data_IF_237827875254
#
_entry.id   IF_237827875254
#
_cell.length_a   1.000
_cell.length_b   1.000
_cell.length_c   1.000
_cell.angle_alpha   90.00
_cell.angle_beta   90.00
_cell.angle_gamma   90.00
#
_symmetry.space_group_name_H-M   'P 1'
#
loop_
_entity.id
_entity.type
_entity.pdbx_description
1 polymer ?
#
# COMPACT_ATOMS: atom_id res chain seq x y z
N UNK A 1 -31.22 12.20 33.81
CA UNK A 1 -30.80 12.06 32.52
C UNK A 1 -29.67 12.95 31.43
N UNK A 2 -28.73 12.27 32.04
CA UNK A 2 -27.64 12.58 30.71
C UNK A 2 -27.12 11.70 29.66
N UNK A 3 -27.34 11.22 28.26
CA UNK A 3 -27.48 10.74 28.04
C UNK A 3 -25.88 11.44 27.32
N UNK A 4 -24.74 10.62 27.83
CA UNK A 4 -23.13 10.69 27.43
C UNK A 4 -23.66 9.34 26.24
N UNK A 5 -23.62 10.33 24.57
CA UNK A 5 -23.24 9.64 24.25
C UNK A 5 -21.60 10.01 23.74
N UNK A 6 -20.75 9.23 24.15
CA UNK A 6 -19.29 9.23 23.48
C UNK A 6 -19.08 9.27 22.26
N UNK A 7 -19.15 10.18 21.68
CA UNK A 7 -18.94 10.25 20.35
C UNK A 7 -17.19 9.58 19.88
N UNK A 8 -17.08 8.27 19.62
CA UNK A 8 -16.10 7.68 20.10
C UNK A 8 -15.54 8.53 18.54
N UNK A 9 -14.68 9.46 19.35
CA UNK A 9 -13.60 10.28 18.58
C UNK A 9 -12.50 9.14 18.49
N UNK A 10 -12.37 7.89 17.67
CA UNK A 10 -11.45 7.21 17.41
C UNK A 10 -10.10 7.93 16.34
N UNK A 11 -9.57 8.30 16.68
CA UNK A 11 -8.18 8.47 15.70
C UNK A 11 -7.72 7.31 15.04
N UNK A 12 -7.90 8.43 13.53
CA UNK A 12 -7.32 7.10 12.82
C UNK A 12 -6.15 7.94 12.50
N UNK A 13 -5.28 6.89 12.04
CA UNK A 13 -3.69 7.20 11.53
C UNK A 13 -3.19 6.41 10.12
N UNK A 14 -2.66 6.99 9.23
CA UNK A 14 -2.61 5.68 8.08
C UNK A 14 -0.80 6.31 7.95
N UNK A 15 -0.41 4.93 8.39
CA UNK A 15 1.18 5.32 8.59
C UNK A 15 2.04 5.29 6.96
N UNK A 16 2.90 5.41 6.85
CA UNK A 16 3.94 5.29 5.56
C UNK A 16 5.04 5.35 6.26
N UNK A 17 6.39 5.34 4.82
CA UNK A 17 7.58 5.24 5.11
C UNK A 17 7.91 6.59 5.46
N UNK A 18 8.47 6.81 6.86
CA UNK A 18 8.68 8.69 7.04
C UNK A 18 8.01 8.89 7.58
N UNK A 19 6.44 8.79 7.49
CA UNK A 19 5.54 9.66 7.38
C UNK A 19 4.31 9.21 8.23
N UNK A 20 3.38 10.09 8.43
CA UNK A 20 1.82 9.51 8.99
C UNK A 20 0.80 10.72 8.97
N UNK A 21 -0.52 10.09 8.80
CA UNK A 21 -1.44 11.31 8.11
C UNK A 21 -2.70 10.58 9.61
N UNK A 22 -2.94 11.45 10.38
CA UNK A 22 -3.59 11.52 11.30
C UNK A 22 -4.92 12.08 10.99
N UNK A 23 -5.85 11.91 11.07
CA UNK A 23 -7.50 11.48 10.66
C UNK A 23 -8.84 11.35 11.61
N UNK A 24 -9.72 12.09 11.95
CA UNK A 24 -10.88 12.10 12.56
C UNK A 24 -11.95 11.13 11.79
N UNK A 25 -11.95 11.05 10.44
CA UNK A 25 -12.55 10.34 9.60
C UNK A 25 -12.26 10.20 8.41
N UNK A 26 -12.73 9.15 7.95
CA UNK A 26 -12.01 8.84 6.66
C UNK A 26 -12.27 9.42 5.58
N UNK A 27 -10.71 10.56 5.02
CA UNK A 27 -11.25 11.17 3.72
C UNK A 27 -10.26 10.43 2.54
N UNK A 28 -11.29 10.10 1.91
CA UNK A 28 -10.40 9.13 0.87
C UNK A 28 -9.67 9.47 -0.57
N UNK A 29 -9.49 10.62 -0.68
CA UNK A 29 -8.92 11.77 -1.36
C UNK A 29 -7.87 12.27 -0.86
N UNK A 30 -7.64 12.48 0.46
CA UNK A 30 -6.38 12.66 1.27
C UNK A 30 -5.57 11.58 0.83
N UNK A 31 -6.72 10.00 1.41
CA UNK A 31 -5.66 8.81 1.99
C UNK A 31 -4.92 8.55 0.49
N UNK A 32 -5.14 8.90 -0.60
CA UNK A 32 -5.53 8.32 -2.04
C UNK A 32 -3.87 9.19 -1.98
N UNK A 33 -4.02 10.78 -2.33
CA UNK A 33 -3.04 11.49 -2.30
C UNK A 33 -1.75 10.90 -1.51
N UNK A 34 -2.05 10.77 -0.39
CA UNK A 34 -0.99 9.98 1.02
C UNK A 34 -0.15 8.61 0.10
N UNK A 35 -0.66 7.59 -0.34
CA UNK A 35 -0.41 6.63 -0.47
C UNK A 35 0.50 6.92 -2.00
N UNK A 36 0.07 7.69 -2.96
CA UNK A 36 0.61 7.58 -4.23
C UNK A 36 2.30 8.88 -3.79
N UNK A 37 2.26 9.25 -2.55
CA UNK A 37 3.34 10.48 -2.19
C UNK A 37 3.98 9.42 -1.30
N UNK A 38 3.83 8.77 -0.68
CA UNK A 38 4.59 8.25 0.53
C UNK A 38 4.71 6.84 0.37
N UNK A 39 4.09 6.09 -0.77
CA UNK A 39 3.69 4.42 -1.37
C UNK A 39 5.94 4.16 -1.48
N UNK A 40 5.51 4.76 -2.67
CA UNK A 40 6.81 4.11 -3.10
C UNK A 40 8.25 4.77 -2.58
N UNK A 41 8.23 4.92 -1.67
CA UNK A 41 9.10 5.77 -0.67
C UNK A 41 10.04 4.59 0.08
N UNK A 42 9.95 3.14 0.05
CA UNK A 42 10.56 2.40 1.03
C UNK A 42 12.10 2.58 0.80
N UNK A 43 12.90 2.14 1.44
CA UNK A 43 14.28 2.27 1.17
C UNK A 43 15.38 1.08 0.63
N UNK A 44 14.10 0.35 0.27
CA UNK A 44 14.46 -1.43 -0.74
C UNK A 44 15.08 -1.12 -1.42
N UNK A 45 16.06 -1.22 -1.94
CA UNK A 45 16.17 -1.46 -3.47
C UNK A 45 15.66 -2.14 -4.05
N UNK A 46 14.62 -1.92 -4.52
CA UNK A 46 13.91 -3.85 -5.58
C UNK A 46 15.04 -3.26 -6.47
N UNK A 47 15.92 -4.66 -6.38
CA UNK A 47 16.30 -4.88 -7.98
C UNK A 47 15.72 -5.24 -8.68
N UNK A 48 15.66 -4.52 -10.18
CA UNK A 48 15.02 -4.49 -11.31
C UNK A 48 14.96 -5.78 -11.75
N UNK A 49 16.07 -6.78 -11.58
CA UNK A 49 16.55 -7.76 -12.48
C UNK A 49 16.65 -9.16 -11.32
N UNK A 50 15.42 -8.98 -10.40
CA UNK A 50 14.53 -10.07 -10.01
C UNK A 50 15.68 -10.94 -8.78
N UNK A 51 16.27 -10.28 -8.14
CA UNK A 51 16.66 -10.95 -6.47
C UNK A 51 15.95 -11.29 -5.67
N UNK A 52 14.52 -12.07 -6.20
CA UNK A 52 13.54 -12.35 -5.12
C UNK A 52 14.09 -14.02 -5.80
N UNK A 53 14.86 -14.73 -6.39
CA UNK A 53 15.44 -16.01 -6.75
C UNK A 53 15.69 -16.79 -5.58
N UNK A 54 15.97 -15.96 -4.48
CA UNK A 54 17.07 -16.58 -3.06
C UNK A 54 15.83 -17.48 -2.47
N UNK A 55 15.89 -18.32 -2.34
CA UNK A 55 14.89 -19.48 -1.50
C UNK A 55 14.08 -19.82 -2.04
N UNK A 56 13.50 -19.23 -3.16
CA UNK A 56 12.64 -19.82 -4.21
C UNK A 56 12.49 -21.47 -4.13
N UNK A 57 11.46 -22.09 -3.81
CA UNK A 57 11.41 -23.12 -3.77
C UNK A 57 10.21 -23.88 -4.96
N UNK A 58 9.91 -23.06 -5.55
CA UNK A 58 9.82 -23.04 -6.82
C UNK A 58 8.72 -21.96 -7.33
N UNK A 59 9.11 -21.55 -8.98
CA UNK A 59 8.80 -20.74 -9.14
C UNK A 59 7.16 -20.69 -9.83
N UNK A 60 6.42 -19.22 -9.48
CA UNK A 60 4.80 -18.97 -9.23
C UNK A 60 4.46 -19.56 -10.69
N UNK A 61 3.59 -20.62 -10.23
CA UNK A 61 3.06 -20.84 -11.14
C UNK A 61 1.98 -20.17 -11.62
N UNK A 62 1.70 -19.98 -13.49
CA UNK A 62 0.38 -18.73 -14.26
C UNK A 62 -0.93 -19.28 -13.94
N UNK A 63 -1.65 -18.81 -13.14
CA UNK A 63 -3.04 -19.57 -13.08
C UNK A 63 -3.78 -18.59 -13.63
N UNK A 64 -3.42 -17.98 -14.94
CA UNK A 64 -4.27 -17.15 -15.97
C UNK A 64 -3.68 -16.71 -16.87
N UNK A 65 -3.87 -17.17 -18.18
CA UNK A 65 -3.26 -17.12 -19.70
C UNK A 65 -3.42 -15.31 -19.99
N UNK A 66 -4.59 -14.29 -19.18
CA UNK A 66 -4.43 -13.02 -19.02
C UNK A 66 -3.77 -12.05 -18.62
N UNK A 67 -2.90 -13.00 -17.54
CA UNK A 67 -1.58 -12.37 -16.81
C UNK A 67 -0.64 -12.37 -17.53
N UNK A 68 0.14 -12.67 -18.54
CA UNK A 68 0.77 -13.10 -19.40
C UNK A 68 1.90 -11.45 -19.63
N UNK A 69 0.66 -10.84 -20.47
CA UNK A 69 1.17 -9.15 -20.19
C UNK A 69 0.80 -8.29 -19.37
N UNK A 70 1.09 -8.18 -18.56
CA UNK A 70 0.79 -7.02 -17.30
C UNK A 70 1.65 -5.48 -17.73
N UNK A 71 2.52 -5.63 -18.45
CA UNK A 71 3.28 -4.37 -19.20
C UNK A 71 3.31 -4.39 -20.56
N UNK A 72 2.28 -4.19 -21.63
CA UNK A 72 2.92 -4.37 -22.69
C UNK A 72 3.43 -3.16 -23.65
N UNK A 73 4.09 -2.45 -22.44
CA UNK A 73 4.24 -0.70 -23.06
C UNK A 73 5.96 -0.36 -22.20
N UNK A 74 6.53 -0.99 -21.53
CA UNK A 74 7.83 -1.09 -20.64
C UNK A 74 8.68 -1.26 -22.02
N UNK A 75 9.49 -0.32 -22.68
CA UNK A 75 10.81 0.06 -23.68
C UNK A 75 11.43 1.14 -23.02
#
# INVERSE_FOLDING_TARGET
MKSLWIFNFQPLALVGWGSRLEMNAVDEKRVIEYIKKYGNRAPEEITRDGSYDEYLIQEAKVISEKDENLCPNYQ
#
